data_IF_092578635685
#
_entry.id   IF_092578635685
#
_cell.length_a   1.000
_cell.length_b   1.000
_cell.length_c   1.000
_cell.angle_alpha   90.00
_cell.angle_beta   90.00
_cell.angle_gamma   90.00
#
_symmetry.space_group_name_H-M   'P 1'
#
loop_
_entity.id
_entity.type
_entity.pdbx_description
1 polymer ?
#
# COMPACT_ATOMS: atom_id res chain seq x y z
N UNK A 1 -9.64 -3.69 -5.86
CA UNK A 1 -10.70 -4.81 -5.94
C UNK A 1 -11.24 -5.58 -4.58
N UNK A 2 -10.57 -5.31 -3.65
CA UNK A 2 -10.65 -6.08 -2.14
C UNK A 2 -12.39 -6.10 -1.77
N UNK A 3 -12.87 -4.69 -1.91
CA UNK A 3 -14.24 -4.65 -1.49
C UNK A 3 -15.45 -5.32 -2.52
N UNK A 4 -14.98 -5.57 -4.07
CA UNK A 4 -16.04 -6.38 -4.99
C UNK A 4 -16.72 -7.13 -4.94
N UNK A 5 -16.72 -7.89 -3.16
CA UNK A 5 -17.28 -8.80 -2.86
C UNK A 5 -17.99 -8.54 -1.29
N UNK A 6 -17.86 -7.53 -1.04
CA UNK A 6 -18.54 -6.75 0.25
C UNK A 6 -16.86 -7.71 1.74
N UNK A 7 -17.76 -7.39 2.83
CA UNK A 7 -17.11 -7.38 4.19
C UNK A 7 -16.79 -8.93 3.91
N UNK A 8 -18.05 -9.60 3.42
CA UNK A 8 -17.77 -11.08 4.02
C UNK A 8 -16.52 -12.11 3.14
N UNK A 9 -16.27 -11.34 1.76
CA UNK A 9 -15.36 -11.79 1.47
C UNK A 9 -13.28 -11.00 1.91
N UNK A 10 -13.71 -10.24 2.70
CA UNK A 10 -12.37 -9.93 3.20
C UNK A 10 -12.08 -10.57 4.60
N UNK A 11 -13.47 -10.85 5.14
CA UNK A 11 -13.21 -12.21 6.07
C UNK A 11 -12.89 -13.47 5.80
N UNK A 12 -13.03 -13.81 5.18
CA UNK A 12 -13.38 -14.98 4.09
C UNK A 12 -11.55 -15.49 3.61
N UNK A 13 -10.91 -14.05 2.85
CA UNK A 13 -9.49 -14.07 2.51
C UNK A 13 -8.25 -14.03 3.62
N UNK A 14 -8.65 -12.81 4.94
CA UNK A 14 -8.41 -12.89 5.82
C UNK A 14 -7.99 -14.04 6.82
N UNK A 15 -9.05 -15.10 6.98
CA UNK A 15 -9.04 -16.17 7.52
C UNK A 15 -7.92 -17.43 6.76
N UNK A 16 -8.21 -17.38 5.49
CA UNK A 16 -7.47 -18.16 4.71
C UNK A 16 -6.06 -17.75 5.43
N UNK A 17 -5.35 -16.80 4.60
CA UNK A 17 -4.23 -16.06 4.65
C UNK A 17 -3.75 -16.41 6.21
N UNK A 18 -4.83 -16.06 7.23
CA UNK A 18 -4.31 -16.38 8.70
C UNK A 18 -3.78 -17.66 8.79
N UNK A 19 -4.51 -18.11 8.07
CA UNK A 19 -4.26 -20.38 8.53
C UNK A 19 -3.08 -20.81 7.73
N UNK A 20 -2.00 -20.00 6.91
CA UNK A 20 -0.72 -19.76 6.52
C UNK A 20 0.35 -19.57 7.30
N UNK A 21 1.42 -20.40 7.71
CA UNK A 21 2.16 -20.35 8.63
C UNK A 21 3.16 -19.18 8.27
N UNK A 22 3.58 -19.00 6.40
CA UNK A 22 4.47 -18.72 5.94
C UNK A 22 3.92 -17.61 5.06
N UNK A 23 3.10 -16.97 5.22
CA UNK A 23 2.91 -16.11 4.44
C UNK A 23 2.47 -14.38 5.26
N UNK A 24 2.71 -13.59 4.72
CA UNK A 24 2.84 -11.94 5.34
C UNK A 24 1.37 -11.40 5.05
N UNK A 25 0.43 -11.48 5.13
CA UNK A 25 -0.61 -11.06 4.56
C UNK A 25 -1.06 -9.68 4.89
N UNK A 26 -1.01 -8.40 4.02
CA UNK A 26 -1.30 -6.99 4.57
C UNK A 26 -2.35 -6.04 3.69
N UNK A 27 -2.61 -5.23 3.82
CA UNK A 27 -3.52 -4.24 3.29
C UNK A 27 -5.13 -4.37 3.60
N UNK A 28 -5.79 -5.74 3.69
CA UNK A 28 -6.74 -5.62 4.53
C UNK A 28 -6.86 -6.28 5.84
N UNK A 29 -8.01 -6.26 6.75
CA UNK A 29 -7.63 -6.57 8.04
C UNK A 29 -9.50 -6.77 8.73
N UNK A 30 -9.52 -7.69 9.59
CA UNK A 30 -10.79 -7.45 10.66
C UNK A 30 -10.90 -6.56 11.77
N UNK A 31 -9.82 -5.94 12.03
CA UNK A 31 -10.42 -5.35 13.40
C UNK A 31 -9.12 -3.94 13.82
N UNK A 32 -9.02 -2.97 14.15
CA UNK A 32 -8.11 -1.63 14.07
C UNK A 32 -6.81 -2.57 14.87
N UNK A 33 -7.24 -3.40 16.30
CA UNK A 33 -5.89 -3.79 16.52
C UNK A 33 -5.13 -4.68 15.65
N UNK A 34 -5.63 -5.40 14.89
CA UNK A 34 -5.19 -6.05 13.50
C UNK A 34 -4.61 -5.58 12.63
N UNK A 35 -5.18 -4.21 12.28
CA UNK A 35 -4.50 -3.05 11.56
C UNK A 35 -3.28 -2.19 12.32
N UNK A 36 -3.39 -2.13 13.24
CA UNK A 36 -2.49 -1.64 14.14
C UNK A 36 -1.13 -2.55 14.01
N UNK A 37 -1.60 -3.53 14.47
CA UNK A 37 0.12 -4.56 14.80
C UNK A 37 0.90 -5.29 13.48
N UNK A 38 2.13 -4.88 14.42
CA UNK A 38 3.26 -4.51 13.40
C UNK A 38 3.67 -5.92 12.99
N UNK A 39 3.94 -6.82 11.91
CA UNK A 39 4.26 -8.34 11.33
C UNK A 39 5.42 -8.04 10.88
N UNK A 40 6.44 -8.25 12.05
CA UNK A 40 7.94 -8.60 11.52
C UNK A 40 8.47 -9.91 10.61
N UNK A 41 8.75 -10.57 9.87
CA UNK A 41 9.35 -11.59 9.30
C UNK A 41 10.74 -11.62 9.01
N UNK A 42 11.09 -12.67 9.77
CA UNK A 42 12.80 -12.61 9.97
C UNK A 42 12.85 -14.25 8.93
N UNK A 43 14.16 -13.83 7.76
CA UNK A 43 14.22 -15.08 7.52
C UNK A 43 15.92 -14.63 6.52
N UNK A 44 16.42 -15.86 7.15
CA UNK A 44 17.85 -15.50 6.63
C UNK A 44 18.90 -14.83 7.40
N UNK A 45 18.39 -14.36 8.37
CA UNK A 45 18.86 -13.10 9.83
C UNK A 45 18.88 -11.67 8.67
N UNK A 46 17.65 -11.42 7.63
CA UNK A 46 17.14 -10.07 7.45
C UNK A 46 15.45 -9.81 7.96
N UNK A 47 15.09 -9.08 8.65
CA UNK A 47 14.16 -8.58 8.78
C UNK A 47 13.75 -7.78 7.85
N UNK A 48 12.05 -8.00 7.99
CA UNK A 48 11.18 -7.59 6.73
C UNK A 48 9.82 -6.84 7.25
N UNK A 49 9.03 -6.41 6.65
CA UNK A 49 7.73 -6.38 6.81
C UNK A 49 7.30 -5.28 5.71
N UNK A 50 5.99 -5.31 5.35
CA UNK A 50 5.68 -4.74 4.52
C UNK A 50 4.04 -4.15 4.80
N UNK A 51 3.91 -2.54 4.05
CA UNK A 51 2.75 -2.02 4.20
C UNK A 51 2.17 -1.79 3.14
N UNK A 52 0.56 -1.97 2.64
CA UNK A 52 -0.27 -1.87 1.71
C UNK A 52 -1.18 -0.28 1.73
N UNK A 53 -1.39 0.22 0.44
CA UNK A 53 -2.00 1.39 0.57
C UNK A 53 -2.87 1.03 -0.72
N UNK A 54 -3.80 1.57 -0.98
CA UNK A 54 -4.66 2.00 -2.05
C UNK A 54 -5.67 2.98 -2.40
N UNK A 55 -5.49 4.14 -3.57
CA UNK A 55 -6.23 4.46 -3.89
C UNK A 55 -7.63 5.18 -3.73
N UNK A 56 -8.45 3.34 -3.81
CA UNK A 56 -9.85 3.67 -4.04
C UNK A 56 -10.11 2.22 -4.12
N UNK A 57 -11.16 1.43 -3.83
CA UNK A 57 -11.84 0.18 -3.59
C UNK A 57 -12.99 0.60 -5.00
N UNK A 58 -12.56 0.60 -5.95
CA UNK A 58 -13.68 0.16 -7.10
C UNK A 58 -14.83 0.61 -6.69
N UNK A 59 -14.86 1.94 -6.80
CA UNK A 59 -16.19 2.48 -6.41
C UNK A 59 -17.00 2.30 -5.13
N UNK A 60 -16.40 0.88 -4.49
CA UNK A 60 -16.96 0.78 -3.52
C UNK A 60 -16.65 0.99 -2.34
N UNK A 61 -17.28 1.87 -0.98
CA UNK A 61 -17.38 2.81 -0.07
C UNK A 61 -16.92 1.72 1.30
N UNK A 62 -15.55 1.92 1.58
CA UNK A 62 -15.39 1.36 3.44
C UNK A 62 -16.38 1.41 4.18
N UNK A 63 -16.91 0.41 4.09
CA UNK A 63 -18.27 0.64 5.39
C UNK A 63 -17.98 1.68 6.09
N UNK A 64 -19.06 2.64 7.06
CA UNK A 64 -18.81 3.56 8.10
C UNK A 64 -18.33 2.96 9.69
N UNK A 65 -17.30 3.63 10.16
CA UNK A 65 -16.93 2.97 11.26
C UNK A 65 -15.83 1.61 11.35
N UNK A 66 -15.78 0.88 10.02
CA UNK A 66 -14.68 0.03 9.51
C UNK A 66 -13.94 0.29 8.66
N UNK A 67 -13.16 1.47 8.79
CA UNK A 67 -12.07 2.06 8.35
C UNK A 67 -10.88 1.43 8.33
N UNK A 68 -10.66 0.80 9.16
CA UNK A 68 -9.31 -0.26 9.57
C UNK A 68 -9.81 -1.72 8.33
N UNK A 69 -10.90 -1.92 7.67
CA UNK A 69 -10.61 -2.84 6.59
C UNK A 69 -9.39 -2.57 5.58
N UNK A 70 -9.50 -1.89 5.24
CA UNK A 70 -8.28 -1.53 3.61
C UNK A 70 -7.96 0.21 4.06
N UNK A 71 -6.86 0.17 4.02
CA UNK A 71 -5.96 1.43 3.91
C UNK A 71 -5.88 2.28 2.77
N UNK A 72 -6.87 3.24 2.34
CA UNK A 72 -7.65 3.49 1.61
C UNK A 72 -7.22 5.40 1.15
N UNK A 73 -5.98 5.79 0.83
CA UNK A 73 -5.98 7.08 0.58
C UNK A 73 -6.48 7.59 -0.52
N UNK A 74 -7.13 8.84 -0.06
CA UNK A 74 -8.20 9.64 -1.20
C UNK A 74 -6.88 10.44 -2.15
N UNK A 75 -8.04 10.35 -3.50
CA UNK A 75 -7.46 11.02 -4.44
C UNK A 75 -8.79 12.13 -4.78
N UNK A 76 -8.89 13.45 -4.52
CA UNK A 76 -9.55 14.28 -4.45
C UNK A 76 -9.68 15.18 -5.82
N UNK A 77 -8.59 15.41 -6.18
CA UNK A 77 -7.90 16.46 -7.28
C UNK A 77 -7.14 16.00 -8.63
N UNK A 78 -6.94 17.02 -9.17
CA UNK A 78 -5.74 16.57 -10.03
C UNK A 78 -4.15 16.63 -9.70
N UNK A 79 -4.05 17.63 -8.66
CA UNK A 79 -2.43 18.28 -8.54
C UNK A 79 -2.60 17.73 -6.64
N UNK A 80 -1.35 16.63 -6.53
CA UNK A 80 -1.38 16.16 -4.99
C UNK A 80 -0.83 17.17 -3.64
N UNK A 81 -0.27 18.54 -4.88
CA UNK A 81 0.26 19.52 -3.98
C UNK A 81 -1.00 20.37 -3.32
N UNK A 82 -2.14 20.14 -3.86
CA UNK A 82 -3.01 21.26 -3.83
C UNK A 82 -4.85 20.39 -2.92
N UNK A 83 -4.34 18.90 -2.99
CA UNK A 83 -5.24 18.05 -2.61
C UNK A 83 -5.11 17.89 -0.83
N UNK A 84 -6.26 18.40 -0.27
CA UNK A 84 -6.44 18.49 1.13
C UNK A 84 -6.22 17.13 1.93
N UNK A 85 -6.99 16.46 1.69
CA UNK A 85 -7.76 14.91 1.90
C UNK A 85 -6.36 14.26 1.65
N UNK A 86 -5.46 14.18 0.54
CA UNK A 86 -4.10 13.70 0.09
C UNK A 86 -3.29 13.81 1.24
N UNK A 87 -2.91 15.10 1.37
CA UNK A 87 -2.06 15.56 2.19
C UNK A 87 -2.17 15.37 3.90
N UNK A 88 -3.75 15.52 4.22
CA UNK A 88 -3.65 14.88 5.59
C UNK A 88 -3.47 13.01 5.69
N UNK A 89 -3.88 12.84 4.42
CA UNK A 89 -3.65 11.01 4.77
C UNK A 89 -1.85 10.90 4.86
N UNK A 90 -1.19 11.44 4.05
CA UNK A 90 0.39 11.44 3.59
C UNK A 90 0.93 11.11 5.35
N UNK A 91 0.22 12.47 6.38
CA UNK A 91 0.58 11.93 8.11
C UNK A 91 -0.37 10.36 8.71
N UNK A 92 -0.86 10.06 8.16
CA UNK A 92 -0.76 8.54 8.53
C UNK A 92 -0.31 7.69 7.83
N UNK A 93 0.38 7.91 6.77
CA UNK A 93 1.01 6.62 6.28
C UNK A 93 2.43 7.27 6.91
N UNK A 94 2.68 8.43 7.44
CA UNK A 94 4.00 8.58 7.59
C UNK A 94 3.95 7.94 9.37
N UNK A 95 2.76 7.99 10.06
CA UNK A 95 2.81 7.43 11.43
C UNK A 95 3.22 6.17 11.71
N UNK A 96 2.43 4.97 10.27
CA UNK A 96 2.31 4.07 9.63
C UNK A 96 4.02 3.25 9.62
N UNK A 97 4.82 4.46 8.77
CA UNK A 97 5.95 4.04 8.50
C UNK A 97 7.22 4.28 9.82
N UNK A 98 6.76 5.21 10.52
CA UNK A 98 7.75 5.49 11.65
C UNK A 98 7.91 4.10 13.02
N UNK A 99 6.70 3.89 13.16
CA UNK A 99 6.31 2.86 13.44
C UNK A 99 6.71 1.47 13.56
N UNK A 100 7.34 1.24 12.16
CA UNK A 100 7.86 0.19 11.54
C UNK A 100 9.45 0.23 11.18
N UNK A 101 9.51 1.14 11.20
CA UNK A 101 10.84 1.34 10.51
C UNK A 101 11.91 1.18 10.78
N UNK A 102 12.14 1.52 12.21
CA UNK A 102 13.69 0.78 12.99
C UNK A 102 13.19 -0.33 13.43
N UNK A 103 12.58 -1.13 13.02
CA UNK A 103 12.32 -2.27 13.57
C UNK A 103 12.32 -3.63 12.79
N UNK A 104 12.49 -3.40 11.21
CA UNK A 104 13.22 -4.24 10.27
C UNK A 104 14.59 -3.45 9.57
N UNK A 105 15.11 -4.68 8.65
CA UNK A 105 16.07 -4.38 7.82
C UNK A 105 15.61 -3.90 6.80
N UNK A 106 14.54 -4.23 6.20
CA UNK A 106 14.14 -3.90 4.68
C UNK A 106 12.29 -3.49 5.23
N UNK A 107 11.76 -2.53 4.81
CA UNK A 107 10.78 -2.16 4.73
C UNK A 107 9.86 -2.32 3.24
N UNK A 108 8.55 -3.05 3.08
CA UNK A 108 8.18 -2.77 1.66
C UNK A 108 7.00 -2.15 1.86
N UNK A 109 6.45 -1.48 0.58
CA UNK A 109 5.83 -0.48 0.87
C UNK A 109 4.96 -0.98 -1.03
N UNK A 110 3.78 -1.73 -0.63
CA UNK A 110 2.95 -2.03 -1.49
C UNK A 110 1.77 -0.70 -1.88
N UNK A 111 1.55 -0.67 -3.50
CA UNK A 111 1.11 0.65 -3.87
C UNK A 111 -0.15 0.62 -4.62
N UNK A 112 -1.63 0.38 -4.40
CA UNK A 112 -2.37 0.43 -5.85
C UNK A 112 -2.50 1.83 -6.41
N UNK A 113 -2.13 2.30 -7.12
CA UNK A 113 -2.27 3.66 -7.23
C UNK A 113 -2.15 4.25 -9.07
N UNK A 114 -1.97 5.28 -9.07
CA UNK A 114 -2.28 5.54 -10.90
C UNK A 114 -3.32 5.51 -11.64
N UNK A 115 -3.35 5.71 -13.07
CA UNK A 115 -4.50 5.81 -14.03
C UNK A 115 -4.25 4.24 -15.28
N UNK A 116 -5.34 3.73 -15.50
CA UNK A 116 -5.15 2.06 -16.18
C UNK A 116 -4.52 2.49 -17.71
N UNK A 117 -3.62 1.42 -18.31
CA UNK A 117 -2.99 1.47 -19.46
C UNK A 117 -2.42 3.23 -19.45
N UNK A 118 -2.08 4.23 -18.64
CA UNK A 118 -0.85 4.84 -18.64
C UNK A 118 0.77 3.75 -18.50
N UNK A 119 1.61 4.29 -19.25
CA UNK A 119 2.95 3.40 -19.52
C UNK A 119 3.56 4.91 -18.37
N UNK A 120 3.76 5.94 -18.38
CA UNK A 120 4.18 6.70 -17.38
C UNK A 120 3.52 7.10 -16.05
N UNK A 121 4.38 7.14 -14.91
CA UNK A 121 3.67 7.11 -13.62
C UNK A 121 2.95 8.82 -13.58
N UNK A 122 1.83 8.47 -12.84
CA UNK A 122 1.29 10.17 -12.89
C UNK A 122 1.76 10.93 -11.16
N UNK A 123 1.33 12.19 -11.49
CA UNK A 123 1.60 13.37 -10.31
C UNK A 123 1.88 12.68 -9.34
N UNK A 124 0.59 12.14 -8.42
CA UNK A 124 0.19 11.64 -7.43
C UNK A 124 1.33 10.38 -7.07
N UNK A 125 1.51 9.03 -8.31
CA UNK A 125 2.31 8.45 -8.16
C UNK A 125 3.88 9.02 -7.62
N UNK A 126 4.46 9.90 -8.21
CA UNK A 126 5.95 10.71 -8.11
C UNK A 126 5.70 11.29 -6.77
N UNK A 127 5.02 11.87 -6.56
CA UNK A 127 4.67 12.59 -4.93
C UNK A 127 4.95 11.57 -3.89
N UNK A 128 3.85 10.55 -4.10
CA UNK A 128 4.10 9.63 -3.09
C UNK A 128 5.17 8.56 -2.82
N UNK A 129 5.82 8.58 -4.26
CA UNK A 129 6.90 7.62 -4.21
C UNK A 129 8.24 8.70 -3.65
N UNK A 130 8.56 9.85 -4.14
CA UNK A 130 9.19 10.38 -3.12
C UNK A 130 9.02 10.72 -1.64
N UNK A 131 7.85 10.66 -1.19
CA UNK A 131 7.80 11.03 0.15
C UNK A 131 7.77 9.76 0.80
N UNK A 132 7.43 8.52 0.46
CA UNK A 132 8.07 7.11 1.03
C UNK A 132 9.51 6.84 0.82
N UNK A 133 10.16 7.33 0.38
CA UNK A 133 11.80 7.78 -0.30
C UNK A 133 12.46 7.98 1.11
N UNK A 134 11.46 9.28 1.44
CA UNK A 134 11.86 10.70 2.41
C UNK A 134 11.73 10.00 3.84
N UNK A 135 10.99 9.04 3.90
CA UNK A 135 10.88 8.41 4.98
C UNK A 135 11.18 7.12 5.83
N UNK A 136 12.62 6.86 4.13
CA UNK A 136 13.68 5.84 4.66
C UNK A 136 12.72 4.30 3.89
N UNK A 137 12.09 4.08 3.40
CA UNK A 137 10.91 3.01 2.99
C UNK A 137 12.22 2.07 1.65
N UNK A 138 12.69 0.95 1.93
CA UNK A 138 13.54 0.51 0.79
C UNK A 138 12.96 0.07 -0.64
N UNK A 139 12.13 -0.22 -0.55
CA UNK A 139 11.37 -1.19 -2.33
C UNK A 139 10.10 -0.50 -1.88
N UNK A 140 8.83 0.23 -2.94
CA UNK A 140 8.03 0.44 -3.19
C UNK A 140 7.51 0.03 -4.05
N UNK A 141 6.57 -0.94 -4.23
CA UNK A 141 5.80 -2.09 -5.42
C UNK A 141 4.56 -1.45 -5.42
N UNK A 142 4.08 -0.72 -7.31
CA UNK A 142 3.28 -0.17 -7.54
C UNK A 142 2.58 -1.44 -8.24
N UNK A 143 0.90 -1.46 -8.33
CA UNK A 143 0.12 -1.80 -9.16
C UNK A 143 -0.83 -1.50 -9.77
N UNK A 144 -2.10 -1.99 -10.36
CA UNK A 144 -3.30 -0.68 -11.03
C UNK A 144 -3.19 -0.32 -12.13
N UNK A 145 -2.04 -0.02 -13.00
CA UNK A 145 -2.07 0.41 -14.26
C UNK A 145 -2.54 -0.86 -15.32
N UNK A 146 -1.97 -1.58 -15.03
CA UNK A 146 -2.28 -3.00 -15.88
C UNK A 146 -1.45 -2.85 -16.44
N UNK A 147 -0.03 -2.22 -16.86
CA UNK A 147 1.02 -2.02 -18.07
C UNK A 147 2.03 -1.69 -16.99
N UNK A 148 3.33 -2.00 -17.65
CA UNK A 148 4.52 -2.08 -16.99
C UNK A 148 4.63 -0.51 -16.83
N UNK A 149 5.57 0.20 -15.80
CA UNK A 149 5.91 1.63 -16.01
C UNK A 149 7.10 1.85 -15.52
N UNK A 150 7.65 2.75 -15.55
CA UNK A 150 9.01 2.68 -15.11
C UNK A 150 9.42 2.15 -13.94
N UNK A 151 11.41 1.75 -13.81
CA UNK A 151 11.38 1.34 -12.55
C UNK A 151 13.05 2.52 -12.74
N UNK A 152 12.99 3.14 -11.48
CA UNK A 152 13.88 4.03 -10.61
C UNK A 152 14.06 3.90 -8.90
N UNK A 153 15.64 4.05 -8.98
CA UNK A 153 16.08 4.71 -7.47
C UNK A 153 15.62 6.35 -7.71
N UNK A 154 14.65 6.35 -6.29
CA UNK A 154 14.86 7.69 -5.70
C UNK A 154 15.86 7.46 -4.27
N UNK A 155 16.84 8.16 -4.30
CA UNK A 155 17.91 7.98 -3.21
C UNK A 155 18.06 6.69 -2.76
N UNK A 156 18.27 6.23 -1.48
CA UNK A 156 18.10 4.64 -1.39
C UNK A 156 17.07 4.03 -1.76
N UNK A 157 16.02 4.48 -1.97
CA UNK A 157 14.61 3.61 -2.35
C UNK A 157 14.83 2.98 -4.24
N UNK A 158 14.23 1.39 -4.28
CA UNK A 158 14.26 0.95 -5.33
C UNK A 158 12.50 1.36 -5.07
N UNK A 159 11.95 2.15 -6.52
CA UNK A 159 10.63 2.56 -6.95
C UNK A 159 10.05 1.97 -8.26
N UNK A 160 9.43 0.70 -8.26
CA UNK A 160 9.11 0.14 -9.03
C UNK A 160 7.39 0.33 -9.46
N UNK A 161 7.08 1.28 -10.36
CA UNK A 161 6.10 2.27 -10.39
C UNK A 161 4.60 1.05 -10.82
N UNK A 162 4.34 0.07 -11.86
CA UNK A 162 3.79 -0.67 -11.85
C UNK A 162 4.52 -2.14 -12.41
N UNK A 163 4.09 -3.33 -11.68
CA UNK A 163 4.64 -4.34 -12.58
C UNK A 163 3.74 -5.10 -13.82
N UNK A 164 2.52 -3.94 -13.86
CA UNK A 164 1.80 -4.69 -15.37
C UNK A 164 0.78 -6.61 -14.60
N UNK A 165 0.46 -6.55 -15.86
CA UNK A 165 -0.44 -7.62 -15.12
C UNK A 165 0.96 -9.33 -15.43
N UNK A 166 1.00 -10.25 -14.56
CA UNK A 166 1.44 -11.24 -14.27
C UNK A 166 0.79 -12.09 -15.48
N UNK A 167 -0.50 -12.30 -15.18
CA UNK A 167 -1.38 -13.12 -16.56
C UNK A 167 -2.68 -11.86 -16.89
N UNK A 168 -3.34 -12.52 -17.54
CA UNK A 168 -4.13 -11.71 -18.01
C UNK A 168 -5.02 -12.43 -18.96
#
# INVERSE_FOLDING_TARGET
HTLDRGKSAIVNSRNYWNSKNDVLAVGSYLSEEERNEIHVVEKNHITYTMLNYTYGTNGIAVPSGQEYFVNVWPVTGNDPSTDVLYQEYKGQVKKDIEAVRDKVDVLLVAMHWGVEYQTSPNAYQKDMASFLAGLGVDIIIGTHPHVIQPIEWIDDTLVIYSLGNFIS
#
